data_IF_971958051820
#
_entry.id   IF_971958051820
#
_cell.length_a   1.000
_cell.length_b   1.000
_cell.length_c   1.000
_cell.angle_alpha   90.00
_cell.angle_beta   90.00
_cell.angle_gamma   90.00
#
_symmetry.space_group_name_H-M   'P 1'
#
loop_
_entity.id
_entity.type
_entity.pdbx_description
1 polymer ?
#
# COMPACT_ATOMS: atom_id res chain seq x y z
N UNK A 1 -1.52 11.59 21.41
CA UNK A 1 -1.04 12.52 21.11
C UNK A 1 0.61 12.54 20.14
N UNK A 2 2.00 11.30 20.74
CA UNK A 2 2.50 11.14 19.98
C UNK A 2 2.31 10.29 18.49
N UNK A 3 1.46 9.26 18.84
CA UNK A 3 1.18 7.96 17.89
C UNK A 3 0.62 8.72 16.84
N UNK A 4 -0.32 9.68 16.78
CA UNK A 4 -1.09 10.43 16.03
C UNK A 4 -0.37 11.22 14.99
N UNK A 5 0.68 12.15 15.54
CA UNK A 5 1.67 13.17 14.71
C UNK A 5 2.84 12.21 14.21
N UNK A 6 2.68 11.40 14.01
CA UNK A 6 3.37 9.73 13.39
C UNK A 6 2.62 9.67 12.46
N UNK A 7 1.61 9.15 12.70
CA UNK A 7 0.72 8.78 11.53
C UNK A 7 0.02 9.99 10.87
N UNK A 8 0.33 10.96 10.90
CA UNK A 8 -0.38 12.44 10.13
C UNK A 8 1.06 12.72 9.37
N UNK A 9 2.27 12.39 9.70
CA UNK A 9 3.47 12.67 8.66
C UNK A 9 3.33 11.46 7.96
N UNK A 10 3.08 10.33 8.46
CA UNK A 10 3.61 9.22 7.49
C UNK A 10 2.16 9.68 6.50
N UNK A 11 1.38 9.85 6.58
CA UNK A 11 -0.01 9.81 6.10
C UNK A 11 0.83 11.34 4.63
N UNK A 12 1.05 12.05 5.09
CA UNK A 12 1.13 13.60 4.57
C UNK A 12 2.78 13.02 3.42
N UNK A 13 3.97 12.07 3.96
CA UNK A 13 4.89 12.53 3.48
C UNK A 13 5.38 11.41 2.79
N UNK A 14 5.21 10.25 3.41
CA UNK A 14 5.37 8.73 2.44
C UNK A 14 4.12 8.07 1.96
N UNK A 15 3.11 7.76 2.77
CA UNK A 15 1.68 7.06 1.41
C UNK A 15 1.50 7.74 0.18
N UNK A 16 1.65 6.65 -0.47
CA UNK A 16 1.14 6.75 -2.07
C UNK A 16 0.15 5.48 -1.87
N UNK A 17 -0.89 5.97 -3.44
CA UNK A 17 -1.71 4.70 -3.49
C UNK A 17 -0.87 3.26 -3.59
N UNK A 18 -0.03 3.33 -4.03
CA UNK A 18 0.71 1.98 -3.60
C UNK A 18 0.80 1.19 -2.89
N UNK A 19 1.41 2.21 -1.73
CA UNK A 19 2.49 1.83 -0.30
C UNK A 19 3.03 2.90 0.39
N UNK A 20 3.25 2.33 1.75
CA UNK A 20 4.40 3.66 2.38
C UNK A 20 5.48 3.65 1.53
N UNK A 21 6.06 5.04 1.17
CA UNK A 21 7.50 4.91 0.92
C UNK A 21 8.66 4.88 2.04
N UNK A 22 9.46 4.00 1.58
CA UNK A 22 10.92 3.81 2.24
C UNK A 22 11.79 5.46 2.92
N UNK A 23 11.44 6.30 2.09
CA UNK A 23 11.96 7.78 2.32
C UNK A 23 10.72 8.74 1.75
N UNK A 24 11.20 9.88 2.53
CA UNK A 24 10.36 11.11 1.81
C UNK A 24 10.73 11.59 0.46
N UNK A 25 9.80 11.93 0.11
CA UNK A 25 10.10 12.73 -1.52
C UNK A 25 10.76 13.84 -1.54
N UNK A 26 10.90 14.89 0.19
CA UNK A 26 11.52 15.98 0.08
C UNK A 26 13.32 15.64 0.79
N UNK A 27 13.81 14.36 1.03
CA UNK A 27 14.88 14.06 1.38
C UNK A 27 15.62 13.96 0.07
N UNK A 28 17.34 14.71 0.30
CA UNK A 28 18.01 15.15 -1.30
C UNK A 28 18.26 13.59 -2.07
N UNK A 29 18.47 12.23 -1.15
CA UNK A 29 18.55 10.96 -1.07
C UNK A 29 17.47 10.05 -1.77
N UNK A 30 16.21 11.05 -1.82
CA UNK A 30 15.31 10.42 -2.41
C UNK A 30 15.06 9.96 -4.02
N UNK A 31 15.00 8.65 -4.34
CA UNK A 31 15.01 8.21 -5.64
C UNK A 31 14.02 7.26 -5.46
N UNK A 32 12.69 8.06 -5.93
CA UNK A 32 11.51 7.56 -6.29
C UNK A 32 10.99 6.85 -7.73
N UNK A 33 12.19 6.89 -8.65
CA UNK A 33 11.90 6.07 -10.04
C UNK A 33 13.33 5.17 -9.78
N UNK A 34 12.92 3.84 -10.65
CA UNK A 34 14.14 2.85 -10.67
C UNK A 34 14.97 2.71 -12.25
N UNK A 35 14.85 4.70 -13.11
CA UNK A 35 15.65 4.85 -14.23
C UNK A 35 15.88 3.29 -14.66
N UNK A 36 16.91 3.74 -15.74
CA UNK A 36 17.31 2.07 -16.33
C UNK A 36 17.66 1.44 -15.51
N UNK A 37 18.54 -0.29 -16.12
CA UNK A 37 18.24 -1.58 -14.79
C UNK A 37 19.78 -1.17 -13.98
N UNK A 38 19.88 -0.20 -13.71
CA UNK A 38 21.38 0.08 -12.59
C UNK A 38 20.47 0.60 -11.18
N UNK A 39 19.29 1.19 -11.16
CA UNK A 39 18.95 1.99 -10.31
C UNK A 39 17.68 1.20 -9.21
N UNK A 40 17.24 0.19 -9.92
CA UNK A 40 16.19 -0.19 -9.24
C UNK A 40 16.40 -1.55 -8.16
N UNK A 41 17.46 -1.42 -7.03
CA UNK A 41 17.92 -1.96 -6.16
C UNK A 41 18.26 -0.46 -5.28
N UNK A 42 18.62 0.18 -5.78
CA UNK A 42 18.90 1.80 -4.74
C UNK A 42 17.31 2.38 -4.36
N UNK A 43 16.39 2.24 -5.31
CA UNK A 43 15.29 2.92 -4.95
C UNK A 43 14.27 1.98 -4.38
N UNK A 44 14.16 0.58 -4.19
CA UNK A 44 13.91 -0.26 -3.01
C UNK A 44 14.10 0.72 -1.20
N UNK A 45 15.25 0.49 -1.12
CA UNK A 45 15.70 1.38 0.09
C UNK A 45 15.73 3.28 0.20
N UNK A 46 15.76 3.75 -1.33
CA UNK A 46 15.63 5.15 -1.11
C UNK A 46 14.43 5.67 -1.77
N UNK A 47 13.44 4.67 -1.79
CA UNK A 47 11.91 5.77 -2.06
C UNK A 47 10.93 5.02 -2.57
N UNK A 48 11.27 3.29 -2.82
CA UNK A 48 9.85 2.88 -2.71
C UNK A 48 9.07 2.73 -2.02
N UNK A 49 8.07 2.45 -2.63
CA UNK A 49 6.77 2.29 -2.17
C UNK A 49 6.40 0.85 -1.76
N UNK A 50 5.75 0.46 -0.58
CA UNK A 50 5.87 -0.79 0.12
C UNK A 50 4.08 -0.80 0.45
N UNK A 51 3.47 -1.98 -0.02
CA UNK A 51 2.52 -2.30 0.24
C UNK A 51 2.18 -2.93 1.42
N UNK A 52 3.40 -3.78 2.11
CA UNK A 52 2.81 -4.24 3.77
C UNK A 52 3.17 -3.46 4.32
N UNK A 53 4.18 -1.88 4.11
CA UNK A 53 3.84 -0.83 4.87
C UNK A 53 3.08 -0.39 5.34
N UNK A 54 1.87 0.14 3.99
CA UNK A 54 1.03 1.00 4.34
C UNK A 54 -0.14 0.19 4.89
N UNK A 55 -0.43 -1.70 5.04
CA UNK A 55 -1.20 -2.38 5.47
C UNK A 55 -0.93 -1.98 6.95
N UNK A 56 0.27 -2.17 7.46
CA UNK A 56 0.58 -2.02 8.66
C UNK A 56 0.05 -0.80 9.13
N UNK A 57 0.40 0.80 8.17
CA UNK A 57 -0.06 2.21 8.81
C UNK A 57 -1.42 1.63 8.84
N UNK A 58 -2.58 1.39 7.99
CA UNK A 58 -3.84 1.82 8.64
C UNK A 58 -3.98 0.95 9.35
N UNK A 59 -3.45 -0.22 9.81
CA UNK A 59 -3.71 -1.30 10.96
C UNK A 59 -3.70 -0.42 12.18
N UNK A 60 -2.26 0.38 12.44
CA UNK A 60 -2.23 1.34 12.95
C UNK A 60 -3.19 2.96 13.36
N UNK A 61 -3.36 2.83 12.20
CA UNK A 61 -4.50 4.22 12.33
C UNK A 61 -5.67 3.72 12.86
N UNK A 62 -6.37 2.60 12.66
CA UNK A 62 -7.65 2.08 13.07
C UNK A 62 -7.40 1.65 14.55
N UNK A 63 -6.41 1.65 14.91
CA UNK A 63 -5.90 0.85 16.52
C UNK A 63 -6.17 2.37 17.08
N UNK A 64 -5.44 3.92 17.02
CA UNK A 64 -5.11 4.87 17.44
C UNK A 64 -6.96 5.96 17.50
N UNK A 65 -6.99 5.82 16.23
CA UNK A 65 -8.92 7.11 15.71
C UNK A 65 -9.79 5.52 15.45
N UNK A 66 -9.72 3.97 15.73
CA UNK A 66 -10.65 3.62 15.90
C UNK A 66 -11.60 3.18 15.08
N UNK A 67 -12.82 2.71 14.48
CA UNK A 67 -13.60 2.11 13.09
C UNK A 67 -13.40 3.56 12.46
N UNK A 68 -13.57 4.55 12.84
CA UNK A 68 -13.91 5.88 12.03
C UNK A 68 -12.85 5.92 10.78
N UNK A 69 -11.63 4.95 10.66
CA UNK A 69 -10.45 5.04 10.42
C UNK A 69 -10.04 3.65 9.10
N UNK A 70 -11.37 2.87 9.56
CA UNK A 70 -11.73 1.81 8.25
C UNK A 70 -12.23 2.82 7.42
N UNK A 71 -13.13 3.57 7.10
CA UNK A 71 -12.95 4.34 5.73
C UNK A 71 -12.15 4.32 4.95
N UNK A 72 -10.34 4.87 5.55
CA UNK A 72 -9.74 5.67 5.05
C UNK A 72 -8.93 4.32 4.48
N UNK A 73 -8.92 2.66 5.09
CA UNK A 73 -8.26 2.02 4.74
C UNK A 73 -8.78 1.24 3.95
N UNK A 74 -10.28 1.02 2.94
CA UNK A 74 -10.96 0.87 2.12
C UNK A 74 -10.78 1.60 0.98
N UNK A 75 -10.47 3.11 0.95
CA UNK A 75 -10.18 3.71 0.29
C UNK A 75 -9.11 2.76 -0.61
N UNK A 76 -8.07 3.36 -0.04
CA UNK A 76 -6.94 2.91 0.12
C UNK A 76 -6.87 1.47 -0.77
N UNK A 77 -7.78 0.18 0.02
CA UNK A 77 -7.90 -0.85 -0.71
C UNK A 77 -8.64 -0.94 -2.25
N UNK A 78 -9.13 0.18 -2.50
CA UNK A 78 -10.34 0.69 -3.89
C UNK A 78 -9.04 1.37 -4.73
N UNK A 79 -8.16 2.03 -4.21
CA UNK A 79 -7.39 2.97 -5.16
C UNK A 79 -6.04 1.31 -5.28
N UNK A 80 -5.72 0.82 -5.05
CA UNK A 80 -4.89 -0.27 -4.72
C UNK A 80 -5.29 -1.33 -5.95
N UNK A 81 -6.99 -1.74 -5.68
CA UNK A 81 -6.81 -2.92 -6.14
C UNK A 81 -6.70 -3.00 -7.87
N UNK A 82 -7.05 -1.92 -8.55
CA UNK A 82 -6.91 -1.84 -10.19
C UNK A 82 -5.11 -2.17 -10.21
N UNK A 83 -4.41 -1.82 -9.39
CA UNK A 83 -3.00 -2.71 -9.47
C UNK A 83 -2.63 -3.84 -9.63
N UNK A 84 -3.44 -4.73 -9.20
CA UNK A 84 -3.29 -6.13 -9.16
C UNK A 84 -3.26 -6.61 -10.60
N UNK A 85 -3.92 -5.76 -11.55
CA UNK A 85 -3.96 -6.14 -12.78
C UNK A 85 -3.20 -5.56 -13.89
N UNK A 86 -2.47 -4.77 -13.15
CA UNK A 86 -1.09 -4.30 -14.56
C UNK A 86 0.21 -4.61 -14.33
N UNK A 87 -0.05 -5.72 -14.62
CA UNK A 87 1.61 -6.84 -14.99
C UNK A 87 1.85 -7.52 -13.55
N UNK A 88 1.11 -7.80 -12.80
CA UNK A 88 1.42 -8.54 -11.30
C UNK A 88 0.80 -10.02 -11.56
N UNK A 89 0.10 -10.19 -12.60
CA UNK A 89 -0.72 -11.28 -12.56
C UNK A 89 -1.61 -12.03 -11.74
N UNK A 90 -2.62 -10.56 -11.48
CA UNK A 90 -3.56 -10.73 -9.82
C UNK A 90 -2.55 -10.79 -8.84
N UNK A 91 -1.52 -10.97 -8.36
CA UNK A 91 -0.35 -10.74 -7.22
C UNK A 91 0.01 -9.33 -7.17
N UNK A 92 0.53 -9.32 -5.90
CA UNK A 92 1.25 -7.87 -5.19
C UNK A 92 2.78 -7.98 -5.18
N UNK A 93 3.36 -7.37 -5.96
CA UNK A 93 5.01 -7.35 -5.98
C UNK A 93 5.26 -6.26 -4.82
N UNK A 94 6.59 -7.05 -4.13
CA UNK A 94 7.68 -6.58 -3.20
C UNK A 94 7.15 -4.88 -2.55
N UNK A 95 7.35 -4.32 -3.69
CA UNK A 95 7.47 -3.03 -3.94
C UNK A 95 6.71 -2.30 -5.04
N UNK A 96 6.94 -0.90 -5.54
CA UNK A 96 6.45 -0.44 -6.43
C UNK A 96 7.71 1.18 -5.98
N UNK A 97 7.50 1.77 -8.08
CA UNK A 97 8.00 2.76 -7.64
C UNK A 97 7.62 4.02 -6.74
N UNK A 98 8.79 4.90 -6.06
CA UNK A 98 7.42 5.64 -4.64
C UNK A 98 6.52 6.82 -5.51
N UNK A 99 7.11 7.42 -6.70
CA UNK A 99 6.44 7.94 -7.91
C UNK A 99 5.86 7.57 -9.16
N UNK A 100 4.64 8.51 -9.30
CA UNK A 100 4.04 7.83 -10.60
C UNK A 100 5.14 7.65 -12.00
N UNK A 101 4.61 6.52 -12.50
CA UNK A 101 3.76 5.44 -12.39
C UNK A 101 3.47 4.71 -11.54
N UNK A 102 4.30 4.71 -10.33
CA UNK A 102 4.18 3.36 -9.62
C UNK A 102 5.00 2.15 -10.42
N UNK A 103 5.47 1.86 -10.77
CA UNK A 103 5.70 0.74 -11.59
C UNK A 103 6.08 -0.49 -10.66
N UNK A 104 6.14 -1.90 -10.47
CA UNK A 104 5.92 -2.69 -10.06
C UNK A 104 7.75 -3.38 -9.72
N UNK A 105 8.01 -2.88 -8.48
CA UNK A 105 9.35 -3.44 -8.29
C UNK A 105 9.41 -4.49 -7.46
N UNK A 106 11.04 -4.99 -7.63
CA UNK A 106 11.27 -6.50 -6.52
C UNK A 106 10.42 -7.57 -7.02
N UNK A 107 10.35 -8.63 -6.24
CA UNK A 107 9.84 -10.20 -6.24
C UNK A 107 8.09 -9.74 -6.46
N UNK A 108 7.57 -10.08 -7.57
CA UNK A 108 6.34 -9.65 -8.54
C UNK A 108 4.90 -10.28 -7.80
N UNK A 109 5.17 -11.63 -7.12
CA UNK A 109 4.69 -11.88 -6.17
C UNK A 109 4.40 -12.66 -4.34
N UNK A 110 5.21 -11.22 -3.87
CA UNK A 110 5.82 -11.29 -2.59
C UNK A 110 4.77 -11.82 -1.41
N UNK A 111 4.95 -13.36 -1.12
CA UNK A 111 4.53 -13.72 0.23
C UNK A 111 4.15 -12.34 1.61
N UNK A 112 5.08 -11.49 1.82
CA UNK A 112 4.69 -10.57 2.80
C UNK A 112 3.36 -9.78 2.00
N UNK A 113 4.02 -9.19 0.93
CA UNK A 113 2.64 -8.09 0.73
C UNK A 113 1.38 -8.14 0.45
N UNK A 114 1.26 -9.54 -0.23
CA UNK A 114 0.44 -10.35 0.06
C UNK A 114 -0.70 -10.91 1.46
N UNK A 115 0.25 -11.43 2.14
CA UNK A 115 -0.61 -11.38 3.41
C UNK A 115 -0.60 -10.41 4.18
N UNK A 116 0.17 -8.92 4.41
CA UNK A 116 -0.28 -8.10 5.19
C UNK A 116 -1.69 -7.39 4.63
N UNK A 117 -1.58 -7.35 3.27
CA UNK A 117 -2.44 -6.54 2.60
C UNK A 117 -4.14 -7.30 2.73
N UNK A 118 -3.81 -8.63 2.48
CA UNK A 118 -5.21 -9.90 3.02
C UNK A 118 -5.15 -9.72 4.31
N UNK A 119 -4.39 -9.67 5.16
CA UNK A 119 -4.65 -9.29 6.69
C UNK A 119 -5.53 -8.44 7.05
N UNK A 120 -5.12 -6.49 6.57
CA UNK A 120 -5.87 -4.97 6.72
C UNK A 120 -7.23 -5.70 6.57
N UNK A 121 -7.57 -6.22 4.96
CA UNK A 121 -8.67 -6.78 4.52
C UNK A 121 -9.78 -7.63 5.57
N UNK A 122 -9.02 -8.82 5.58
CA UNK A 122 -9.79 -9.46 7.13
C UNK A 122 -9.97 -8.54 8.14
N UNK A 123 -9.04 -7.88 9.04
CA UNK A 123 -9.48 -6.58 9.97
C UNK A 123 -10.58 -6.35 9.47
N UNK A 124 -10.71 -5.62 8.78
CA UNK A 124 -11.60 -4.38 8.13
C UNK A 124 -13.29 -5.43 7.76
N UNK A 125 -13.34 -6.79 7.65
CA UNK A 125 -14.11 -7.31 7.47
C UNK A 125 -15.32 -7.22 6.00
N UNK A 126 -16.46 -6.87 6.74
CA UNK A 126 -17.13 -6.93 5.72
C UNK A 126 -17.23 -5.61 4.90
N UNK A 127 -17.50 -5.31 3.39
CA UNK A 127 -17.46 -3.94 3.20
C UNK A 127 -18.50 -3.03 3.34
N UNK A 128 -19.14 -1.91 3.76
CA UNK A 128 -20.34 -1.32 4.19
C UNK A 128 -20.71 -1.09 2.75
N UNK A 129 -21.69 -1.70 2.60
CA UNK A 129 -22.63 -0.84 1.12
C UNK A 129 -22.29 -2.14 -0.13
N UNK A 130 -21.99 -3.15 0.25
CA UNK A 130 -22.01 -4.07 -1.31
C UNK A 130 -22.61 -5.46 -0.31
N UNK A 131 -23.92 -5.62 -1.22
CA UNK A 131 -24.55 -6.07 -1.03
C UNK A 131 -23.79 -7.71 -1.66
N UNK A 132 -24.14 -8.72 -1.06
CA UNK A 132 -23.98 -9.93 -1.59
C UNK A 132 -24.65 -10.26 -2.85
N UNK A 133 -24.31 -10.40 -4.08
CA UNK A 133 -25.19 -10.62 -5.31
C UNK A 133 -25.62 -12.82 -4.92
N UNK A 134 -26.75 -12.80 -4.83
CA UNK A 134 -27.45 -13.86 -4.67
C UNK A 134 -26.56 -15.30 -5.87
N UNK A 135 -26.45 -16.15 -5.18
CA UNK A 135 -25.36 -17.20 -5.47
C UNK A 135 -26.58 -17.57 -6.94
N UNK A 136 -25.16 -17.52 -7.98
CA UNK A 136 -26.03 -18.06 -9.29
C UNK A 136 -25.71 -19.23 -9.55
N UNK A 137 -26.48 -20.20 -8.49
CA UNK A 137 -26.05 -21.68 -8.73
C UNK A 137 -27.46 -21.89 -10.02
N UNK A 138 -27.02 -22.13 -11.03
CA UNK A 138 -27.62 -22.79 -12.03
C UNK A 138 -27.26 -24.20 -12.61
#
# INVERSE_FOLDING_TARGET
DKAQRVLEVVRRTLLTPVGVRSLAATDPAYEGTAGEQGLRAVSLDRGAAWPCLAALYFDALIRVHGESAKAEAWRWLDEFAPRLADGTLASIPAAFEGDAPHRPLGEMASARAVAEVLRLATRLGRRPGRSVRPDQRA
#
